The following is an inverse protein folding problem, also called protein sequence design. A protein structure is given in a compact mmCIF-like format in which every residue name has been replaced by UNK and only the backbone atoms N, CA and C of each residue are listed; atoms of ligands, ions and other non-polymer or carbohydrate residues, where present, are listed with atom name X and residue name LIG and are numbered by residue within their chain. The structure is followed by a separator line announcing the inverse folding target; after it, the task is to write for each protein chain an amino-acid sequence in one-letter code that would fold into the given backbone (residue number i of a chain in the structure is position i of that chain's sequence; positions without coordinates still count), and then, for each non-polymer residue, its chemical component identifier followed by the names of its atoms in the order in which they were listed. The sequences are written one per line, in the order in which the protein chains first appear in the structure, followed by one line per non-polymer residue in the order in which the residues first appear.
data_IF_687015186113
#
_entry.id   IF_687015186113
#
_cell.length_a   1.000
_cell.length_b   1.000
_cell.length_c   1.000
_cell.angle_alpha   90.00
_cell.angle_beta   90.00
_cell.angle_gamma   90.00
#
_symmetry.space_group_name_H-M   'P 1'
#
loop_
_entity.id
_entity.type
_entity.pdbx_description
1 polymer ?
#
# COMPACT_ATOMS: atom_id res chain seq x y z
N UNK A 1 11.00 14.95 4.58
CA UNK A 1 11.36 13.40 5.56
C UNK A 1 11.13 12.76 4.83
N UNK A 2 11.60 11.21 5.06
CA UNK A 2 11.55 10.18 4.00
C UNK A 2 10.63 9.44 4.31
N UNK A 3 9.14 9.38 3.55
CA UNK A 3 8.13 8.63 3.73
C UNK A 3 7.96 6.89 3.30
N UNK A 4 7.97 6.12 3.47
CA UNK A 4 7.38 4.98 2.80
C UNK A 4 6.07 4.34 3.39
N UNK A 5 5.42 4.54 1.90
CA UNK A 5 4.45 3.69 1.99
C UNK A 5 4.26 2.39 1.53
N UNK A 6 3.72 1.30 2.69
CA UNK A 6 3.94 -0.15 1.94
C UNK A 6 2.58 -0.86 2.00
N UNK A 7 1.92 -1.47 0.96
CA UNK A 7 0.92 -1.91 0.77
C UNK A 7 1.21 -3.52 0.30
N UNK A 8 0.09 -4.13 0.59
CA UNK A 8 0.15 -5.73 0.00
C UNK A 8 -0.41 -5.97 -1.12
N UNK A 9 -1.14 -5.40 -1.89
CA UNK A 9 -1.55 -5.93 -2.81
C UNK A 9 -1.02 -4.70 -3.84
N UNK A 10 -1.08 -4.92 -5.03
CA UNK A 10 -1.08 -3.90 -6.57
C UNK A 10 -2.60 -3.53 -6.39
N UNK A 11 -2.63 -1.93 -5.79
CA UNK A 11 -4.22 -1.08 -5.59
C UNK A 11 -4.13 -0.45 -4.35
N UNK A 12 -3.47 -1.64 -3.13
CA UNK A 12 -3.93 -1.03 -1.67
C UNK A 12 -3.06 0.62 -1.45
N UNK A 13 -2.30 1.05 -2.27
CA UNK A 13 -1.53 2.62 -2.25
C UNK A 13 -2.97 3.37 -2.33
N UNK A 14 -3.08 3.15 -3.30
CA UNK A 14 -4.19 4.03 -4.41
C UNK A 14 -5.65 4.25 -3.31
N UNK A 15 -5.81 3.37 -2.89
CA UNK A 15 -7.16 2.76 -1.93
C UNK A 15 -6.80 3.51 -0.78
N UNK A 16 -5.97 3.26 -0.12
CA UNK A 16 -5.86 3.44 1.53
C UNK A 16 -4.91 4.59 1.85
N UNK A 17 -3.66 5.34 0.78
CA UNK A 17 -2.64 5.70 1.19
C UNK A 17 -2.86 7.03 0.73
N UNK A 18 -2.88 6.99 -0.51
CA UNK A 18 -2.63 8.50 -1.59
C UNK A 18 -3.19 9.32 -1.37
N UNK A 19 -4.22 9.81 -0.86
CA UNK A 19 -4.72 11.41 -0.23
C UNK A 19 -3.45 11.96 0.60
N UNK A 20 -3.10 10.81 1.76
CA UNK A 20 -2.07 11.46 2.63
C UNK A 20 -0.69 11.73 2.21
N UNK A 21 -0.09 10.64 1.27
CA UNK A 21 1.05 10.49 0.45
C UNK A 21 0.97 11.67 -0.61
N UNK A 22 -0.27 12.19 -1.07
CA UNK A 22 -0.24 13.47 -2.24
C UNK A 22 0.10 14.72 -1.38
N UNK A 23 -0.60 14.80 -0.08
CA UNK A 23 -0.11 16.00 0.82
C UNK A 23 1.12 15.97 1.17
N UNK A 24 1.65 14.84 1.72
CA UNK A 24 2.71 14.61 2.48
C UNK A 24 3.58 15.07 0.90
N UNK A 25 3.92 14.80 -0.33
CA UNK A 25 4.54 14.85 -1.85
C UNK A 25 4.36 16.61 -1.44
N UNK A 26 3.46 17.45 -1.75
CA UNK A 26 3.01 18.53 -1.55
C UNK A 26 3.93 19.62 -0.86
N UNK A 27 3.92 18.94 0.19
CA UNK A 27 4.85 19.89 1.39
C UNK A 27 6.15 19.52 0.99
N UNK A 28 6.65 18.57 0.57
CA UNK A 28 8.26 18.79 0.05
C UNK A 28 8.84 17.15 0.67
N UNK A 29 8.09 16.06 1.01
CA UNK A 29 8.79 15.32 1.81
C UNK A 29 8.78 14.11 0.43
N UNK A 30 9.67 13.15 0.38
CA UNK A 30 10.34 12.15 -0.39
C UNK A 30 9.53 11.08 0.21
N UNK A 31 9.14 10.45 -1.05
CA UNK A 31 7.67 9.67 -1.10
C UNK A 31 8.45 8.25 -1.59
N UNK A 32 8.38 7.04 -0.97
CA UNK A 32 8.64 5.75 -1.38
C UNK A 32 7.23 4.95 -1.42
N UNK A 33 7.27 4.15 -2.19
CA UNK A 33 6.82 2.93 -2.26
C UNK A 33 6.68 1.89 -2.49
N UNK A 34 6.17 0.71 -1.63
CA UNK A 34 6.41 -0.87 -2.14
C UNK A 34 4.83 -1.27 -2.02
N UNK A 35 5.01 -2.36 -2.88
CA UNK A 35 3.87 -3.22 -3.00
C UNK A 35 4.71 -4.26 -2.66
N UNK A 36 4.17 -5.26 -1.64
CA UNK A 36 4.45 -6.53 -0.97
C UNK A 36 4.37 -7.71 -2.10
N UNK A 37 3.17 -8.23 -2.23
CA UNK A 37 2.94 -9.33 -3.21
C UNK A 37 2.96 -8.96 -4.67
N UNK A 38 2.47 -10.05 -5.97
CA UNK A 38 2.13 -9.72 -6.72
C UNK A 38 0.90 -9.49 -7.07
N UNK A 39 -0.43 -9.66 -6.49
CA UNK A 39 -1.27 -9.46 -6.44
C UNK A 39 -2.21 -10.41 -7.43
N UNK A 40 -1.35 -11.96 -7.70
CA UNK A 40 -1.97 -12.59 -8.87
C UNK A 40 -3.36 -13.40 -8.46
N UNK A 41 -3.77 -13.03 -7.21
CA UNK A 41 -4.80 -13.69 -6.76
C UNK A 41 -6.42 -13.11 -7.04
N UNK A 42 -6.27 -11.69 -7.22
CA UNK A 42 -7.27 -10.84 -7.66
C UNK A 42 -7.96 -10.29 -8.51
N UNK A 43 -8.09 -11.46 -9.00
CA UNK A 43 -8.93 -11.91 -10.22
C UNK A 43 -9.04 -13.08 -11.23
N UNK A 44 -9.96 -13.01 -12.21
CA UNK A 44 -10.03 -14.70 -13.04
C UNK A 44 -9.14 -14.69 -14.42
N UNK A 45 -8.20 -13.57 -14.42
CA UNK A 45 -7.34 -14.07 -15.47
C UNK A 45 -6.63 -15.00 -15.13
N UNK A 46 -5.61 -15.96 -15.79
CA UNK A 46 -4.09 -16.48 -16.13
C UNK A 46 -3.53 -15.95 -14.87
N UNK A 47 -3.05 -16.31 -13.83
CA UNK A 47 -1.92 -15.69 -12.92
C UNK A 47 -1.02 -14.90 -13.58
N UNK A 48 -0.14 -15.11 -14.27
CA UNK A 48 1.06 -14.98 -14.91
C UNK A 48 0.34 -13.28 -15.51
N UNK A 49 -0.83 -13.51 -16.45
CA UNK A 49 -1.21 -12.45 -17.13
C UNK A 49 -1.91 -11.25 -16.06
N UNK A 50 -2.77 -11.52 -15.11
CA UNK A 50 -3.27 -10.73 -14.03
C UNK A 50 -1.62 -9.60 -13.31
N UNK A 51 -0.55 -10.47 -12.55
CA UNK A 51 0.48 -9.61 -12.61
C UNK A 51 0.81 -8.76 -13.52
N UNK A 52 1.60 -9.20 -14.55
CA UNK A 52 1.40 -7.75 -15.38
C UNK A 52 1.14 -6.86 -15.59
N UNK A 53 -0.67 -7.28 -15.49
CA UNK A 53 -1.23 -6.07 -16.13
C UNK A 53 -1.66 -5.10 -14.46
N UNK A 54 -1.76 -5.85 -13.21
CA UNK A 54 -1.86 -5.27 -11.93
C UNK A 54 -0.76 -4.43 -11.65
N UNK A 55 0.43 -4.97 -12.09
CA UNK A 55 1.95 -4.14 -12.02
C UNK A 55 2.09 -2.65 -13.00
N UNK A 56 1.55 -2.63 -14.33
CA UNK A 56 1.25 -1.94 -14.92
C UNK A 56 -0.03 -0.72 -14.57
N UNK A 57 -1.11 -1.33 -13.50
CA UNK A 57 -1.69 -0.17 -13.66
C UNK A 57 -1.52 0.38 -12.13
N UNK A 58 -0.93 -0.29 -11.12
CA UNK A 58 0.11 0.56 -10.11
C UNK A 58 1.07 1.56 -10.70
N UNK A 59 2.18 0.77 -11.77
CA UNK A 59 2.58 2.03 -12.09
C UNK A 59 1.98 3.20 -12.53
N UNK A 60 0.71 3.35 -13.32
CA UNK A 60 -0.14 4.28 -13.80
C UNK A 60 -0.57 5.33 -12.48
N UNK A 61 -1.62 4.09 -11.51
CA UNK A 61 -1.60 5.11 -10.70
C UNK A 61 -0.87 6.00 -9.68
N UNK A 62 0.18 5.23 -9.94
CA UNK A 62 1.27 5.34 -8.42
C UNK A 62 1.92 7.04 -9.27
N UNK A 63 1.97 6.97 -10.43
CA UNK A 63 2.84 8.00 -11.11
C UNK A 63 3.00 9.16 -11.05
N UNK A 64 2.10 9.83 -10.09
CA UNK A 64 1.64 11.32 -10.08
C UNK A 64 2.69 11.49 -8.45
N UNK A 65 3.23 10.05 -7.81
CA UNK A 65 3.60 10.16 -6.59
C UNK A 65 5.00 9.57 -6.28
N UNK A 66 5.62 8.49 -6.98
CA UNK A 66 6.52 7.78 -7.06
C UNK A 66 6.75 6.51 -8.12
N UNK A 67 7.89 5.78 -8.35
CA UNK A 67 8.03 4.93 -8.74
C UNK A 67 8.14 3.49 -8.27
N UNK A 68 6.89 2.43 -8.14
CA UNK A 68 7.00 1.66 -6.61
C UNK A 68 8.25 0.52 -6.84
N UNK A 69 8.45 -0.14 -5.26
CA UNK A 69 9.11 -0.96 -5.25
C UNK A 69 8.50 -2.18 -5.72
N UNK A 70 8.48 -3.27 -6.01
CA UNK A 70 7.68 -4.07 -6.19
C UNK A 70 8.85 -5.97 -5.64
N UNK A 71 7.65 -6.29 -4.54
CA UNK A 71 8.94 -7.26 -4.02
C UNK A 71 8.49 -8.76 -3.93
N UNK A 72 7.27 -8.73 -5.21
CA UNK A 72 6.89 -9.97 -5.88
C UNK A 72 6.72 -11.35 -4.68
N UNK A 73 5.77 -11.04 -3.66
CA UNK A 73 6.10 -11.91 -2.77
C UNK A 73 4.60 -12.62 -2.74
N UNK A 74 4.49 -14.07 -3.12
CA UNK A 74 3.20 -14.56 -3.08
C UNK A 74 2.02 -14.40 -2.82
N UNK A 75 0.87 -14.16 -3.61
CA UNK A 75 -0.24 -13.11 -2.94
C UNK A 75 -1.16 -14.34 -2.22
N UNK A 76 -1.35 -13.74 -0.98
CA UNK A 76 -2.59 -15.39 -0.08
C UNK A 76 -1.11 -15.91 0.62
N UNK A 77 0.11 -15.66 0.24
CA UNK A 77 1.05 -16.70 1.53
C UNK A 77 2.20 -15.75 2.07
N UNK A 78 1.94 -14.12 2.47
CA UNK A 78 2.50 -13.96 2.70
C UNK A 78 3.62 -14.05 4.08
N UNK A 79 2.55 -15.01 5.38
CA UNK A 79 3.31 -15.50 6.64
C UNK A 79 3.75 -16.55 6.20
N UNK A 80 3.41 -17.34 5.00
CA UNK A 80 4.11 -18.59 5.32
C UNK A 80 5.83 -18.95 5.09
N UNK A 81 6.34 -17.99 5.03
CA UNK A 81 7.76 -18.04 4.81
C UNK A 81 8.48 -16.75 5.77
N UNK A 82 9.64 -16.98 6.50
CA UNK A 82 10.58 -16.10 7.02
C UNK A 82 11.01 -15.18 6.02
N UNK A 83 11.70 -15.62 4.77
CA UNK A 83 12.16 -14.45 3.91
C UNK A 83 11.32 -13.93 3.37
N UNK A 84 9.59 -13.72 3.60
CA UNK A 84 9.52 -12.63 2.80
C UNK A 84 9.61 -11.56 4.09
N UNK A 85 9.34 -11.69 5.55
CA UNK A 85 9.99 -10.81 6.47
C UNK A 85 11.34 -10.38 6.27
N UNK A 86 12.06 -10.43 5.87
CA UNK A 86 13.46 -10.63 5.61
C UNK A 86 13.46 -9.48 4.09
N UNK A 87 13.27 -9.77 3.20
CA UNK A 87 12.60 -8.81 1.96
C UNK A 87 12.16 -7.48 2.49
N UNK A 88 11.40 -7.70 2.95
CA UNK A 88 10.61 -6.49 3.66
C UNK A 88 11.72 -5.30 4.55
N UNK A 89 12.03 -6.34 5.56
CA UNK A 89 13.20 -5.67 6.40
C UNK A 89 14.36 -5.05 5.70
N UNK A 90 14.65 -5.56 4.70
CA UNK A 90 15.94 -4.93 3.66
C UNK A 90 15.47 -3.99 2.78
N UNK A 91 14.19 -4.24 2.69
CA UNK A 91 14.17 -2.67 1.99
C UNK A 91 14.01 -1.56 2.36
N UNK A 92 13.14 -1.73 3.80
CA UNK A 92 12.97 -0.53 5.05
C UNK A 92 14.15 -0.39 5.42
N UNK A 93 15.58 -1.06 5.39
CA UNK A 93 16.86 -0.84 5.97
C UNK A 93 17.51 0.08 4.80
N UNK A 94 17.30 -0.46 3.55
CA UNK A 94 17.77 0.19 2.26
C UNK A 94 17.53 1.72 2.09
N UNK A 95 16.28 2.17 2.50
CA UNK A 95 15.64 3.06 2.30
C UNK A 95 15.84 4.23 3.36
N UNK A 96 15.84 3.70 4.73
CA UNK A 96 16.23 4.17 6.01
C UNK A 96 15.29 5.34 6.19
N UNK A 97 13.54 5.42 6.09
CA UNK A 97 12.65 6.11 6.42
C UNK A 97 12.57 6.82 7.55
N UNK A 98 11.90 8.09 7.93
CA UNK A 98 11.72 9.01 8.99
C UNK A 98 10.81 8.50 9.19
N UNK A 99 9.15 7.74 8.57
CA UNK A 99 7.84 7.41 8.46
C UNK A 99 7.88 6.19 7.65
N UNK A 100 6.97 5.43 8.49
CA UNK A 100 6.22 4.41 7.20
C UNK A 100 4.88 4.76 7.20
N UNK A 101 4.29 4.17 6.87
CA UNK A 101 2.45 4.20 6.10
C UNK A 101 2.23 2.53 5.82
N UNK A 102 1.38 2.23 6.65
CA UNK A 102 1.10 0.71 5.90
C UNK A 102 -0.59 0.40 6.88
N UNK A 103 -0.82 -0.40 6.34
CA UNK A 103 -2.49 -1.27 6.68
C UNK A 103 -2.74 -1.15 8.11
N UNK A 104 -3.87 -1.19 8.92
CA UNK A 104 -4.29 -1.22 9.98
C UNK A 104 -3.97 -3.02 10.36
N UNK A 105 -3.50 -3.30 11.85
CA UNK A 105 -3.20 -4.40 12.50
C UNK A 105 -4.57 -5.48 12.50
N UNK A 106 -5.32 -4.86 12.28
CA UNK A 106 -7.29 -5.58 12.44
C UNK A 106 -7.70 -5.50 11.09
N UNK A 107 -6.93 -5.27 10.05
CA UNK A 107 -7.42 -5.35 9.14
C UNK A 107 -8.10 -6.77 8.72
N UNK A 108 -9.46 -6.84 7.90
CA UNK A 108 -10.19 -7.91 7.51
C UNK A 108 -8.89 -8.85 6.54
N UNK A 109 -8.38 -8.19 5.80
CA UNK A 109 -7.36 -8.86 4.74
C UNK A 109 -6.12 -9.59 5.82
N UNK A 110 -6.22 -10.69 5.88
CA UNK A 110 -5.00 -12.01 6.05
C UNK A 110 -3.64 -11.18 5.61
N UNK A 111 -3.26 -11.13 4.25
CA UNK A 111 -2.01 -10.44 4.18
C UNK A 111 -1.54 -8.56 4.45
N UNK A 112 -2.61 -8.31 4.51
CA UNK A 112 -2.57 -6.54 5.46
C UNK A 112 -2.06 -6.96 6.71
N UNK A 113 -2.71 -7.66 7.15
CA UNK A 113 -2.64 -7.77 8.70
C UNK A 113 -1.19 -7.98 8.88
N UNK A 114 -0.94 -9.49 8.54
CA UNK A 114 0.80 -9.83 8.29
C UNK A 114 1.66 -9.08 7.87
N UNK A 115 1.51 -8.26 7.39
CA UNK A 115 2.39 -6.95 6.21
C UNK A 115 2.32 -6.16 7.44
N UNK A 116 1.39 -5.81 8.05
CA UNK A 116 1.30 -5.00 9.07
C UNK A 116 1.99 -4.88 10.10
N UNK A 117 2.11 -6.21 10.87
CA UNK A 117 2.52 -7.01 11.85
C UNK A 117 4.50 -7.16 11.18
N UNK A 118 4.71 -7.48 10.30
CA UNK A 118 6.10 -7.26 9.98
C UNK A 118 6.58 -6.02 9.74
N UNK A 119 6.11 -5.03 9.34
CA UNK A 119 6.15 -3.00 9.48
C UNK A 119 6.42 -3.31 10.81
N UNK A 120 5.58 -3.39 11.61
CA UNK A 120 5.60 -3.00 12.69
C UNK A 120 6.89 -3.68 13.78
N UNK A 121 6.72 -4.72 13.50
CA UNK A 121 8.24 -5.48 14.33
C UNK A 121 9.40 -5.19 13.35
N UNK A 122 9.91 -4.49 12.43
CA UNK A 122 10.64 -4.51 11.78
C UNK A 122 11.07 -2.30 12.34
N UNK A 123 10.05 -2.02 12.58
CA UNK A 123 10.05 -0.08 12.72
C UNK A 123 10.31 -0.23 14.10
N UNK A 124 10.01 -1.07 15.02
CA UNK A 124 9.77 -0.96 16.36
C UNK A 124 10.06 0.09 16.87
N UNK A 125 11.08 0.47 18.31
CA UNK A 125 10.84 1.68 18.58
C UNK A 125 11.69 3.09 17.80
N UNK A 126 11.95 2.36 16.68
CA UNK A 126 12.84 3.80 16.14
C UNK A 126 12.26 4.43 14.82
N UNK A 127 10.98 4.06 14.11
CA UNK A 127 10.44 4.54 12.93
C UNK A 127 9.06 5.04 13.69
N UNK A 128 8.23 6.03 13.34
CA UNK A 128 7.17 5.63 13.34
C UNK A 128 6.10 5.23 12.44
N UNK A 129 5.16 4.81 13.17
CA UNK A 129 4.60 3.91 11.62
C UNK A 129 2.96 4.27 11.90
N UNK A 130 2.33 4.65 10.72
CA UNK A 130 1.02 5.16 10.99
C UNK A 130 0.44 4.05 10.42
N UNK A 131 -1.11 3.44 10.50
CA UNK A 131 -1.70 3.00 10.36
C UNK A 131 -3.19 3.02 9.53
N UNK A 132 -2.93 3.15 8.12
CA UNK A 132 -4.32 3.19 7.50
C UNK A 132 -5.68 2.88 8.02
N UNK A 133 -6.68 3.56 7.45
CA UNK A 133 -7.71 2.69 7.62
C UNK A 133 -8.25 1.70 6.91
N UNK A 134 -9.35 0.37 7.59
CA UNK A 134 -9.46 -0.51 6.74
C UNK A 134 -10.38 0.01 5.88
N UNK A 135 -10.78 -1.37 5.05
CA UNK A 135 -11.99 -1.20 4.09
C UNK A 135 -13.65 -1.23 4.72
N UNK A 136 -14.10 0.21 4.34
CA UNK A 136 -15.11 0.34 5.31
C UNK A 136 -15.16 0.82 6.85
N UNK A 137 -14.07 1.48 7.15
CA UNK A 137 -14.04 0.85 8.64
C UNK A 137 -14.07 0.03 9.55
N UNK A 138 -14.21 -0.82 9.05
CA UNK A 138 -14.25 -2.23 10.04
C UNK A 138 -13.11 -2.37 10.86
N UNK A 139 -13.57 -2.79 12.31
CA UNK A 139 -12.65 -2.76 13.31
C UNK A 139 -11.81 -1.92 12.97
N UNK A 140 -11.67 -0.42 13.11
CA UNK A 140 -10.56 0.78 12.93
C UNK A 140 -10.96 1.70 13.84
N UNK A 141 -10.65 2.20 14.68
CA UNK A 141 -10.86 3.39 15.25
C UNK A 141 -9.96 4.79 15.04
N UNK A 142 -10.12 5.02 14.47
CA UNK A 142 -8.98 6.11 14.33
C UNK A 142 -8.92 7.39 15.24
N UNK A 143 -7.54 7.71 15.31
CA UNK A 143 -6.36 8.78 16.30
C UNK A 143 -7.02 10.29 15.08
N UNK A 144 -6.50 9.58 14.09
CA UNK A 144 -6.19 11.21 13.01
C UNK A 144 -7.08 10.81 11.84
N UNK A 145 -7.54 12.55 11.31
CA UNK A 145 -8.22 12.28 10.42
C UNK A 145 -7.33 13.33 9.43
N UNK A 146 -7.33 13.15 8.13
CA UNK A 146 -6.59 13.77 7.08
C UNK A 146 -7.56 14.28 6.75
N UNK A 147 -7.96 15.51 5.96
CA UNK A 147 -8.26 16.20 4.76
C UNK A 147 -8.30 15.71 3.59
N UNK A 148 -8.50 15.53 2.48
CA UNK A 148 -7.94 15.01 1.40
C UNK A 148 -8.38 15.82 0.45
N UNK A 149 -9.60 16.55 0.78
CA UNK A 149 -10.43 16.90 -0.42
C UNK A 149 -9.86 17.78 -1.58
N UNK A 150 -8.91 18.17 -1.33
CA UNK A 150 -8.16 19.19 -2.44
C UNK A 150 -7.55 18.52 -2.89
N UNK A 151 -6.84 17.00 -3.01
CA UNK A 151 -6.45 15.90 -3.59
C UNK A 151 -7.23 15.06 -3.91
N UNK A 152 -8.99 14.85 -3.72
CA UNK A 152 -9.76 13.73 -3.91
C UNK A 152 -9.64 13.40 -5.15
N UNK A 153 -9.98 14.32 -6.11
CA UNK A 153 -9.63 14.00 -7.57
C UNK A 153 -8.40 13.47 -8.22
N UNK A 154 -7.21 13.42 -7.99
CA UNK A 154 -6.30 13.21 -8.42
C UNK A 154 -6.35 11.63 -7.50
N UNK A 155 -6.48 11.28 -6.51
CA UNK A 155 -7.02 9.98 -5.67
C UNK A 155 -7.55 9.25 -6.55
N UNK A 156 -8.98 9.55 -6.64
CA UNK A 156 -9.65 8.75 -7.87
C UNK A 156 -9.62 8.54 -8.96
N UNK A 157 -8.16 9.23 -9.71
CA UNK A 157 -7.68 8.89 -11.27
C UNK A 157 -7.16 7.77 -10.76
N UNK A 158 -5.86 8.16 -9.67
CA UNK A 158 -4.77 7.29 -9.53
C UNK A 158 -5.83 5.42 -8.89
N UNK A 159 -6.94 5.82 -8.45
CA UNK A 159 -7.73 4.06 -7.95
C UNK A 159 -8.18 3.82 -9.42
N UNK A 160 -9.02 4.88 -10.15
CA UNK A 160 -9.38 4.53 -11.69
C UNK A 160 -8.51 3.60 -12.28
N UNK A 161 -7.19 3.61 -12.22
CA UNK A 161 -5.88 2.85 -13.17
C UNK A 161 -6.21 1.58 -13.49
N UNK A 162 -6.69 0.74 -12.53
CA UNK A 162 -7.06 -0.31 -11.89
C UNK A 162 -7.66 -0.87 -12.52
N UNK A 163 -8.27 -0.77 -13.87
CA UNK A 163 -9.43 -1.88 -14.80
C UNK A 163 -9.70 -2.90 -13.92
N UNK A 164 -8.34 -4.00 -13.90
CA UNK A 164 -8.50 -5.31 -13.79
C UNK A 164 -9.38 -5.77 -12.09
N UNK A 165 -9.56 -4.71 -11.36
CA UNK A 165 -10.06 -4.54 -10.53
C UNK A 165 -11.62 -3.95 -10.29
N UNK A 166 -12.18 -3.83 -11.17
CA UNK A 166 -13.60 -2.85 -11.72
C UNK A 166 -13.62 -1.85 -10.08
N UNK A 167 -12.70 -0.76 -10.55
CA UNK A 167 -12.30 0.52 -9.69
C UNK A 167 -14.06 1.41 -9.04
N UNK A 168 -14.78 1.06 -9.77
CA UNK A 168 -15.97 1.70 -9.61
C UNK A 168 -16.49 1.37 -8.22
N UNK A 169 -16.42 0.29 -7.91
CA UNK A 169 -16.56 -0.19 -5.99
C UNK A 169 -15.82 0.39 -5.41
N UNK A 170 -15.01 1.04 -5.40
CA UNK A 170 -13.68 1.63 -4.55
C UNK A 170 -13.82 3.48 -4.19
N UNK A 171 -14.50 3.70 -5.63
CA UNK A 171 -14.66 5.08 -5.52
C UNK A 171 -16.34 5.84 -5.38
N UNK A 172 -17.45 4.58 -5.61
CA UNK A 172 -18.57 5.26 -5.17
C UNK A 172 -19.15 4.46 -3.75
N UNK A 173 -18.04 4.90 -3.11
CA UNK A 173 -18.79 3.88 -1.34
C UNK A 173 -18.75 5.36 -0.62
#
# INVERSE_FOLDING_TARGET
MKILAVGAHPDDIEIFMYGLLRILKTRGDNIFLAIATDGCQGGDLPKKELVKIRKKETISGLSELAKPYFLNLPDGQLGDNLNHKLKIRNLINKINPDMIITHDKKDYHSDHRILSNFVSEIAGHYIPVIYSETMMGINFTPNYYIDITDVFDIKKKAVMCHLSQKPDRFVNL
#
